data_IF_116550255991
#
_entry.id   IF_116550255991
#
_cell.length_a   1.000
_cell.length_b   1.000
_cell.length_c   1.000
_cell.angle_alpha   90.00
_cell.angle_beta   90.00
_cell.angle_gamma   90.00
#
_symmetry.space_group_name_H-M   'P 1'
#
loop_
_entity.id
_entity.type
_entity.pdbx_description
1 polymer ?
#
# COMPACT_ATOMS: atom_id res chain seq x y z
N UNK A 1 -12.85 23.81 -6.28
CA UNK A 1 -12.64 24.28 -5.41
C UNK A 1 -11.40 24.69 -4.44
N UNK A 2 -10.92 24.95 -3.83
CA UNK A 2 -10.10 24.46 -2.84
C UNK A 2 -10.82 24.59 -1.31
N UNK A 3 -10.17 23.66 -0.86
CA UNK A 3 -11.25 22.42 -0.10
C UNK A 3 -11.27 23.36 1.32
N UNK A 4 -12.25 23.27 1.98
CA UNK A 4 -12.57 23.45 3.23
C UNK A 4 -11.66 23.09 4.44
N UNK A 5 -10.50 23.48 5.16
CA UNK A 5 -9.65 22.45 6.39
C UNK A 5 -10.19 22.89 7.53
N UNK A 6 -10.66 21.89 8.78
CA UNK A 6 -10.62 22.78 9.80
C UNK A 6 -9.23 22.08 11.06
N UNK A 7 -8.65 23.04 11.42
CA UNK A 7 -7.25 22.87 12.39
C UNK A 7 -8.10 23.03 13.71
N UNK A 8 -7.74 22.17 14.80
CA UNK A 8 -8.03 21.84 16.13
C UNK A 8 -6.76 21.58 16.70
N UNK A 9 -6.23 22.70 17.78
CA UNK A 9 -5.03 22.70 18.50
C UNK A 9 -5.33 23.59 19.06
N UNK A 10 -4.61 23.77 20.47
CA UNK A 10 -4.68 24.62 21.53
C UNK A 10 -4.01 25.60 21.32
N UNK A 11 -2.40 25.83 21.07
CA UNK A 11 -1.77 26.08 20.24
C UNK A 11 -1.81 27.34 19.42
N UNK A 12 -2.06 28.60 20.04
CA UNK A 12 -2.53 29.34 18.70
C UNK A 12 -1.59 30.17 17.83
N UNK A 13 -0.16 30.00 18.40
CA UNK A 13 0.67 29.49 17.37
C UNK A 13 0.86 28.72 16.28
N UNK A 14 0.59 27.48 16.94
CA UNK A 14 0.25 26.63 15.81
C UNK A 14 -0.60 26.87 15.09
N UNK A 15 -1.79 27.30 15.35
CA UNK A 15 -2.64 27.55 14.56
C UNK A 15 -2.60 28.34 13.34
N UNK A 16 -1.80 29.26 13.91
CA UNK A 16 -1.83 30.81 12.67
C UNK A 16 -0.77 30.31 12.00
N UNK A 17 0.36 29.45 12.08
CA UNK A 17 1.62 29.23 11.61
C UNK A 17 0.71 28.18 10.20
N UNK A 18 0.11 27.14 10.84
CA UNK A 18 -0.55 26.04 9.97
C UNK A 18 -1.86 26.70 8.76
N UNK A 19 -2.51 27.49 9.76
CA UNK A 19 -3.50 28.30 9.15
C UNK A 19 -2.68 29.17 7.67
N UNK A 20 -2.03 30.05 7.86
CA UNK A 20 -1.45 30.67 6.93
C UNK A 20 -0.34 29.86 5.88
N UNK A 21 0.24 28.30 6.18
CA UNK A 21 0.67 27.77 5.34
C UNK A 21 -0.17 27.27 4.44
N UNK A 22 -1.67 27.34 5.08
CA UNK A 22 -2.56 26.52 4.51
C UNK A 22 -3.98 27.18 3.52
N UNK A 23 -3.93 28.20 3.63
CA UNK A 23 -4.40 29.26 3.17
C UNK A 23 -3.52 30.02 1.85
N UNK A 24 -2.02 30.27 1.69
CA UNK A 24 -1.34 30.16 0.87
C UNK A 24 -1.52 29.35 -0.38
N UNK A 25 -1.73 28.26 -0.28
CA UNK A 25 -2.41 27.28 -0.89
C UNK A 25 -3.64 27.25 -1.58
N UNK A 26 -4.39 28.54 -0.68
CA UNK A 26 -5.73 28.81 -1.41
C UNK A 26 -7.05 28.08 -0.61
N UNK A 27 -6.45 27.28 0.35
CA UNK A 27 -7.57 26.40 1.35
C UNK A 27 -8.42 27.26 1.78
N UNK A 28 -9.84 27.04 2.31
CA UNK A 28 -10.34 28.00 3.16
C UNK A 28 -10.30 27.26 4.95
N UNK A 29 -9.81 28.21 5.49
CA UNK A 29 -9.31 27.48 7.11
C UNK A 29 -10.32 27.81 8.16
N UNK A 30 -10.68 27.21 8.61
CA UNK A 30 -11.61 26.88 10.14
C UNK A 30 -10.37 27.00 11.31
N UNK A 31 -10.52 27.68 12.52
CA UNK A 31 -9.87 27.04 13.66
C UNK A 31 -10.30 26.30 15.13
N UNK A 32 -10.01 25.80 15.88
CA UNK A 32 -10.84 25.59 16.36
C UNK A 32 -9.08 25.87 18.12
N UNK A 33 -9.80 26.16 19.19
CA UNK A 33 -8.58 26.29 20.04
C UNK A 33 -9.07 25.03 21.45
N UNK A 34 -9.56 23.63 20.74
CA UNK A 34 -9.92 22.56 21.86
C UNK A 34 -10.76 21.73 21.08
N UNK A 35 -10.53 20.72 21.78
CA UNK A 35 -11.11 19.02 20.95
C UNK A 35 -12.56 19.51 21.32
N UNK A 36 -13.37 19.88 22.18
CA UNK A 36 -14.78 20.05 21.84
C UNK A 36 -15.54 21.31 20.74
N UNK A 37 -14.63 22.26 20.84
CA UNK A 37 -15.05 23.37 19.95
C UNK A 37 -14.67 22.68 18.19
N UNK A 38 -13.85 21.91 18.72
CA UNK A 38 -13.50 21.21 17.29
C UNK A 38 -14.72 20.45 16.49
N UNK A 39 -14.82 19.25 17.56
CA UNK A 39 -16.11 18.85 17.30
C UNK A 39 -17.43 19.79 16.84
N UNK A 40 -17.87 20.57 17.13
CA UNK A 40 -18.70 21.53 17.45
C UNK A 40 -18.35 21.78 15.68
N UNK A 41 -17.55 22.29 15.24
CA UNK A 41 -17.13 22.88 14.12
C UNK A 41 -17.26 22.16 12.48
N UNK A 42 -16.60 21.01 12.79
CA UNK A 42 -16.51 19.57 12.64
C UNK A 42 -18.33 19.38 11.79
N UNK A 43 -19.07 19.68 12.69
CA UNK A 43 -20.69 19.35 12.79
C UNK A 43 -20.90 20.11 12.12
N UNK A 44 -21.09 21.44 12.08
CA UNK A 44 -22.04 22.87 11.72
C UNK A 44 -20.64 23.56 10.15
N UNK A 45 -19.72 23.36 10.31
CA UNK A 45 -19.05 23.45 9.00
C UNK A 45 -18.64 22.45 7.94
N UNK A 46 -18.63 21.56 8.13
CA UNK A 46 -18.85 20.10 7.50
C UNK A 46 -17.45 20.32 6.64
N UNK A 47 -16.33 20.21 7.08
CA UNK A 47 -14.87 20.50 6.45
C UNK A 47 -14.89 19.35 5.34
N UNK A 48 -13.88 19.49 4.63
CA UNK A 48 -13.30 18.42 4.23
C UNK A 48 -12.08 17.52 4.73
N UNK A 49 -11.38 18.12 5.43
CA UNK A 49 -10.19 18.05 6.06
C UNK A 49 -10.27 18.00 7.54
N UNK A 50 -10.04 17.40 8.64
CA UNK A 50 -9.82 17.63 9.80
C UNK A 50 -8.18 17.38 10.24
N UNK A 51 -7.66 19.15 10.43
CA UNK A 51 -6.02 18.21 11.19
C UNK A 51 -6.05 19.39 12.74
N UNK A 52 -5.57 18.11 13.30
CA UNK A 52 -6.05 17.61 14.64
C UNK A 52 -4.98 17.54 15.52
N UNK A 53 -4.52 17.71 16.66
CA UNK A 53 -3.22 17.67 17.75
C UNK A 53 -4.05 16.85 18.64
N UNK A 54 -3.24 16.56 19.36
CA UNK A 54 -3.64 14.94 20.61
C UNK A 54 -3.36 15.94 21.89
N UNK A 55 -2.79 16.48 21.92
CA UNK A 55 -1.65 17.29 23.17
C UNK A 55 -2.93 18.45 23.69
N UNK A 56 -4.02 18.14 24.04
CA UNK A 56 -5.01 19.59 24.17
C UNK A 56 -5.80 18.88 25.65
N UNK A 57 -5.79 20.13 26.65
CA UNK A 57 -6.06 20.33 27.94
C UNK A 57 -7.37 19.73 28.63
N UNK A 58 -8.31 19.84 27.55
CA UNK A 58 -9.83 19.67 27.66
C UNK A 58 -10.49 18.23 27.00
N UNK A 59 -10.21 18.05 25.95
CA UNK A 59 -10.55 16.72 25.20
C UNK A 59 -9.29 16.23 24.36
N UNK A 60 -8.39 15.07 24.48
CA UNK A 60 -7.91 15.18 23.73
C UNK A 60 -7.85 14.37 22.04
N UNK A 61 -6.57 14.53 21.14
CA UNK A 61 -7.25 14.32 20.01
C UNK A 61 -7.81 12.73 19.66
N UNK A 62 -7.12 11.67 20.67
CA UNK A 62 -7.96 10.48 20.59
C UNK A 62 -9.21 10.49 20.37
N UNK A 63 -9.53 11.15 21.92
CA UNK A 63 -10.92 11.21 22.39
C UNK A 63 -11.82 12.28 21.16
N UNK A 64 -11.49 12.94 20.51
CA UNK A 64 -12.18 13.66 19.56
C UNK A 64 -11.91 12.91 18.47
N UNK A 65 -11.26 12.25 17.84
CA UNK A 65 -11.38 11.31 16.67
C UNK A 65 -12.46 10.11 17.17
N UNK A 66 -12.61 9.60 17.97
CA UNK A 66 -13.17 8.48 18.34
C UNK A 66 -14.55 8.98 18.29
N UNK A 67 -15.18 10.21 18.90
CA UNK A 67 -16.36 11.07 18.78
C UNK A 67 -16.93 11.08 16.86
N UNK A 68 -15.83 12.01 16.44
CA UNK A 68 -16.01 12.00 15.14
C UNK A 68 -15.98 10.88 14.09
N UNK A 69 -15.73 9.81 14.23
CA UNK A 69 -15.72 8.20 14.16
C UNK A 69 -16.94 7.58 14.05
N UNK A 70 -17.52 8.04 15.01
CA UNK A 70 -19.04 7.71 15.50
C UNK A 70 -20.19 8.39 15.13
N UNK A 71 -20.21 9.41 14.48
CA UNK A 71 -21.26 10.49 14.30
C UNK A 71 -21.25 10.62 12.24
N UNK A 72 -22.47 10.07 12.01
CA UNK A 72 -22.49 9.91 10.82
C UNK A 72 -22.16 10.97 9.83
N UNK A 73 -22.24 12.17 10.52
CA UNK A 73 -22.34 13.07 9.61
C UNK A 73 -20.63 13.79 9.34
N UNK A 74 -19.63 13.09 10.42
CA UNK A 74 -18.53 13.33 10.27
C UNK A 74 -17.74 12.09 10.11
N UNK A 75 -18.04 10.82 10.24
CA UNK A 75 -17.35 9.46 10.34
C UNK A 75 -16.45 9.24 8.90
N UNK A 76 -16.79 10.29 7.95
CA UNK A 76 -16.15 9.82 6.23
C UNK A 76 -14.85 11.33 6.29
N UNK A 77 -14.97 12.32 6.95
CA UNK A 77 -14.29 13.17 7.22
C UNK A 77 -12.84 12.98 7.20
N UNK A 78 -11.76 12.91 6.33
CA UNK A 78 -10.40 12.48 6.56
C UNK A 78 -9.66 13.59 7.94
N UNK A 79 -9.20 12.92 8.62
CA UNK A 79 -8.06 13.32 9.70
C UNK A 79 -6.86 13.17 9.63
N UNK A 80 -6.56 14.07 9.53
CA UNK A 80 -4.84 14.40 10.31
C UNK A 80 -4.45 14.85 11.26
N UNK A 81 -4.22 13.60 12.22
CA UNK A 81 -3.67 13.83 13.69
C UNK A 81 -1.88 14.57 12.88
N UNK A 82 -1.79 15.97 13.92
CA UNK A 82 -0.29 16.97 13.91
C UNK A 82 -0.06 17.57 15.44
N UNK A 83 1.11 16.32 15.51
CA UNK A 83 1.63 16.37 17.34
C UNK A 83 2.69 16.29 17.32
N UNK A 84 3.44 17.03 18.97
CA UNK A 84 4.12 16.80 19.17
C UNK A 84 4.83 15.51 19.67
N UNK A 85 3.94 14.67 20.16
CA UNK A 85 3.93 12.89 19.99
C UNK A 85 4.99 12.14 18.85
N UNK A 86 6.09 11.74 18.96
CA UNK A 86 6.65 11.04 18.16
C UNK A 86 6.71 9.37 18.75
N UNK A 87 6.11 9.23 19.70
CA UNK A 87 5.96 6.95 20.09
C UNK A 87 5.45 6.68 18.99
N UNK A 88 5.87 5.68 18.66
CA UNK A 88 5.63 4.53 18.07
C UNK A 88 3.82 3.97 18.22
N UNK A 89 3.75 3.91 19.84
CA UNK A 89 2.42 3.26 20.51
C UNK A 89 1.91 4.63 19.92
N UNK A 90 2.07 5.79 20.50
CA UNK A 90 1.13 7.20 19.91
C UNK A 90 0.26 6.81 18.51
N UNK A 91 1.53 6.72 18.04
CA UNK A 91 1.17 6.51 16.48
C UNK A 91 0.48 5.87 15.78
N UNK A 92 0.57 4.41 16.03
CA UNK A 92 -0.84 3.26 16.36
C UNK A 92 -2.03 3.57 16.81
N UNK A 93 -1.55 4.27 18.44
CA UNK A 93 -3.64 4.51 18.48
C UNK A 93 -4.04 5.54 17.76
N UNK A 94 -3.68 6.36 17.31
CA UNK A 94 -3.89 7.11 16.52
C UNK A 94 -4.96 6.76 15.22
N UNK A 95 -4.33 5.89 14.61
CA UNK A 95 -4.16 5.48 13.44
C UNK A 95 -5.76 4.31 13.94
N UNK A 96 -5.50 3.49 14.51
CA UNK A 96 -6.29 2.57 15.17
C UNK A 96 -7.76 3.11 15.18
N UNK A 97 -7.76 4.48 15.98
CA UNK A 97 -9.05 5.64 16.35
C UNK A 97 -9.42 6.04 15.16
N UNK A 98 -8.78 5.62 13.72
CA UNK A 98 -9.64 5.56 12.64
C UNK A 98 -8.78 7.37 12.14
N UNK A 99 -7.59 7.90 12.68
CA UNK A 99 -7.11 8.92 12.27
C UNK A 99 -6.49 8.17 10.20
N UNK A 100 -6.67 9.22 9.23
CA UNK A 100 -6.04 8.70 7.90
C UNK A 100 -4.69 8.96 8.18
N UNK A 101 -4.09 10.06 8.74
CA UNK A 101 -2.70 10.01 8.75
C UNK A 101 -2.33 10.49 9.70
N UNK A 102 -0.83 10.46 10.38
CA UNK A 102 -0.30 11.15 11.26
C UNK A 102 0.96 12.08 11.40
N UNK A 103 1.31 12.65 11.67
CA UNK A 103 2.25 13.55 11.15
C UNK A 103 2.90 14.22 12.43
N UNK A 104 4.11 14.51 13.16
CA UNK A 104 5.15 14.94 14.11
C UNK A 104 5.24 16.49 13.77
N UNK A 105 5.49 17.09 14.80
CA UNK A 105 5.80 18.61 14.47
C UNK A 105 7.50 18.59 14.85
N UNK A 106 8.07 19.82 14.57
CA UNK A 106 7.75 20.28 13.23
C UNK A 106 7.51 19.68 12.34
N UNK A 107 6.77 20.37 11.01
CA UNK A 107 6.60 20.02 10.02
C UNK A 107 7.13 21.17 8.78
N UNK A 108 7.48 20.99 7.49
CA UNK A 108 7.94 21.44 6.46
C UNK A 108 6.39 21.65 5.74
N UNK A 109 6.65 23.19 5.33
CA UNK A 109 4.92 23.94 4.58
C UNK A 109 4.89 22.66 3.32
N UNK A 110 5.67 22.57 2.56
CA UNK A 110 5.61 21.28 1.49
C UNK A 110 4.91 19.93 1.95
N UNK A 111 5.49 19.21 2.87
CA UNK A 111 5.15 18.25 3.41
C UNK A 111 3.76 18.32 4.03
N UNK A 112 3.26 19.41 4.84
CA UNK A 112 1.95 18.92 5.26
C UNK A 112 0.92 19.66 4.28
N UNK A 113 1.51 19.94 2.91
CA UNK A 113 0.71 20.54 1.79
C UNK A 113 0.67 19.07 0.66
N UNK A 114 1.76 18.56 0.87
CA UNK A 114 1.44 16.72 0.09
C UNK A 114 0.51 16.31 0.51
N UNK A 115 0.67 15.88 2.06
CA UNK A 115 -0.66 15.40 2.64
C UNK A 115 -1.84 15.30 2.96
N UNK A 116 -1.91 16.90 3.16
CA UNK A 116 -3.14 17.57 2.74
C UNK A 116 -3.71 17.31 1.12
N UNK A 117 -2.88 17.58 0.30
CA UNK A 117 -3.14 17.11 -1.03
C UNK A 117 -3.86 15.82 -1.41
N UNK A 118 -3.32 14.92 -0.75
CA UNK A 118 -3.40 13.38 -0.83
C UNK A 118 -4.76 13.27 -0.21
N UNK A 119 -5.14 13.91 0.65
CA UNK A 119 -6.30 13.37 1.71
C UNK A 119 -7.32 14.60 1.49
N UNK A 120 -7.16 15.53 0.25
CA UNK A 120 -8.74 16.29 -0.49
C UNK A 120 -8.28 16.07 -1.65
N UNK A 121 -7.59 15.45 -2.50
CA UNK A 121 -8.09 14.89 -3.11
C UNK A 121 -9.08 13.70 -3.54
N UNK A 122 -10.18 14.02 -4.13
CA UNK A 122 -11.57 13.32 -3.91
C UNK A 122 -10.82 11.71 -3.71
N UNK A 123 -11.30 11.21 -2.63
CA UNK A 123 -11.39 9.91 -3.20
C UNK A 123 -12.33 9.94 -3.75
N UNK A 124 -12.15 9.18 -5.04
CA UNK A 124 -13.38 9.26 -6.14
C UNK A 124 -14.18 7.96 -5.05
N UNK A 125 -15.28 8.74 -4.61
CA UNK A 125 -16.24 7.77 -3.97
C UNK A 125 -16.47 6.43 -5.41
N UNK A 126 -16.47 5.39 -5.34
CA UNK A 126 -16.67 4.24 -5.94
C UNK A 126 -17.92 5.05 -7.06
N UNK A 127 -17.59 6.02 -7.62
CA UNK A 127 -18.56 6.72 -8.74
C UNK A 127 -18.21 5.20 -9.41
N UNK A 128 -19.51 4.55 -9.28
CA UNK A 128 -19.89 3.61 -10.38
C UNK A 128 -19.23 4.04 -11.46
N UNK A 129 -17.72 3.35 -12.47
CA UNK A 129 -17.29 4.23 -13.62
C UNK A 129 -18.76 4.28 -14.35
N UNK A 130 -18.52 5.49 -14.77
CA UNK A 130 -19.13 5.49 -15.92
C UNK A 130 -18.92 4.77 -17.48
N UNK A 131 -19.59 4.09 -17.75
CA UNK A 131 -19.01 2.96 -18.44
C UNK A 131 -17.83 3.45 -19.64
N UNK A 132 -16.84 3.63 -19.13
CA UNK A 132 -15.59 3.87 -19.81
C UNK A 132 -14.25 3.57 -19.36
N UNK A 133 -13.24 2.95 -20.07
CA UNK A 133 -11.82 2.72 -19.59
C UNK A 133 -11.55 2.69 -18.13
N UNK A 134 -11.84 1.07 -17.81
CA UNK A 134 -11.23 0.52 -16.91
C UNK A 134 -9.80 0.75 -17.26
N UNK A 135 -8.89 1.11 -16.20
CA UNK A 135 -7.15 1.17 -16.94
C UNK A 135 -6.94 -0.68 -16.02
N UNK A 136 -6.59 -1.32 -16.89
CA UNK A 136 -5.83 -2.83 -16.97
C UNK A 136 -4.73 -2.26 -15.96
N UNK A 137 -4.19 -3.04 -15.08
CA UNK A 137 -2.90 -2.64 -14.39
C UNK A 137 -2.34 -3.79 -14.05
N UNK A 138 -0.73 -4.05 -14.30
CA UNK A 138 -0.19 -4.95 -13.67
C UNK A 138 0.76 -4.46 -13.06
N UNK A 139 0.45 -4.84 -11.77
CA UNK A 139 1.64 -4.18 -10.33
C UNK A 139 2.53 -5.13 -10.24
N UNK A 140 4.10 -5.11 -9.60
CA UNK A 140 4.99 -5.37 -9.34
C UNK A 140 5.30 -5.49 -8.28
N UNK A 141 5.46 -6.07 -7.21
CA UNK A 141 6.29 -6.32 -5.81
C UNK A 141 7.40 -6.86 -5.67
N UNK A 142 7.90 -5.66 -5.33
CA UNK A 142 9.27 -5.92 -4.89
C UNK A 142 9.81 -5.40 -3.46
N UNK A 143 11.21 -5.85 -2.84
CA UNK A 143 11.71 -5.85 -1.42
C UNK A 143 12.86 -5.51 -1.96
N UNK A 144 13.10 -4.48 -1.19
CA UNK A 144 14.83 -3.78 -0.91
C UNK A 144 15.64 -5.39 -0.30
N UNK A 145 15.47 -6.44 0.48
CA UNK A 145 15.95 -7.28 1.12
C UNK A 145 14.75 -8.37 0.88
N UNK A 146 15.93 -9.76 1.03
CA UNK A 146 14.66 -11.11 1.53
C UNK A 146 13.56 -11.04 2.48
N UNK A 147 12.93 -11.48 2.96
CA UNK A 147 12.39 -12.27 4.08
C UNK A 147 10.72 -11.02 4.07
N UNK A 148 11.08 -10.00 3.46
CA UNK A 148 9.86 -9.21 3.92
C UNK A 148 8.39 -9.26 3.64
N UNK A 149 7.79 -10.18 3.49
CA UNK A 149 6.86 -11.13 3.25
C UNK A 149 5.92 -10.26 1.75
N UNK A 150 7.40 -10.28 0.50
CA UNK A 150 6.70 -10.14 -0.73
C UNK A 150 5.16 -10.43 -1.35
N UNK A 151 5.64 -12.41 -0.98
CA UNK A 151 4.73 -13.45 -1.52
C UNK A 151 3.11 -13.24 -0.56
N UNK A 152 3.19 -12.92 0.75
CA UNK A 152 2.45 -12.84 1.81
C UNK A 152 1.70 -11.63 1.10
N UNK A 153 2.05 -10.33 0.88
CA UNK A 153 1.66 -8.87 0.28
C UNK A 153 1.21 -8.84 -1.12
N UNK A 154 1.60 -9.64 -1.89
CA UNK A 154 1.01 -10.16 -3.28
C UNK A 154 -0.14 -10.76 -3.32
N UNK A 155 -0.19 -12.11 -2.57
CA UNK A 155 -1.86 -12.70 -2.32
C UNK A 155 -2.52 -11.84 -1.88
N UNK A 156 -2.29 -10.96 -0.50
CA UNK A 156 -3.65 -10.82 0.44
C UNK A 156 -3.77 -9.05 -0.75
N UNK A 157 -2.95 -8.53 -0.85
CA UNK A 157 -3.21 -7.42 -1.74
C UNK A 157 -3.89 -7.68 -3.28
N UNK A 158 -4.02 -9.16 -3.81
CA UNK A 158 -4.39 -9.54 -5.28
C UNK A 158 -5.92 -9.74 -4.73
N UNK A 159 -6.39 -10.26 -3.35
CA UNK A 159 -7.59 -11.10 -2.88
C UNK A 159 -8.30 -9.55 -2.90
N UNK A 160 -7.42 -8.17 -2.21
CA UNK A 160 -8.38 -7.26 -2.07
C UNK A 160 -8.72 -6.14 -2.94
N UNK A 161 -7.97 -6.34 -3.77
CA UNK A 161 -8.40 -5.63 -5.60
C UNK A 161 -9.77 -6.56 -5.97
N UNK A 162 -9.61 -7.72 -5.64
CA UNK A 162 -10.50 -8.49 -6.26
C UNK A 162 -11.67 -8.36 -5.89
N UNK A 163 -11.84 -8.22 -4.48
CA UNK A 163 -12.68 -8.18 -3.33
C UNK A 163 -13.34 -6.79 -3.30
N UNK A 164 -12.21 -5.35 -3.78
CA UNK A 164 -12.83 -4.13 -3.64
C UNK A 164 -13.38 -4.31 -5.28
N UNK A 165 -12.99 -4.60 -6.56
CA UNK A 165 -13.78 -3.52 -7.45
C UNK A 165 -14.42 -5.12 -8.16
N UNK A 166 -14.51 -6.67 -8.17
CA UNK A 166 -14.78 -7.57 -8.69
C UNK A 166 -14.23 -8.03 -9.92
N UNK A 167 -13.59 -7.46 -10.36
CA UNK A 167 -12.70 -7.56 -11.85
C UNK A 167 -11.91 -8.93 -11.44
N UNK A 168 -12.12 -9.46 -13.08
CA UNK A 168 -10.54 -10.41 -12.89
C UNK A 168 -9.16 -10.02 -12.41
N UNK A 169 -8.95 -11.00 -11.67
CA UNK A 169 -7.28 -10.69 -11.03
C UNK A 169 -6.60 -11.98 -10.71
N UNK A 170 -5.35 -11.32 -11.34
CA UNK A 170 -4.66 -12.53 -11.35
C UNK A 170 -3.73 -12.55 -10.38
N UNK A 171 -3.34 -13.50 -9.95
CA UNK A 171 -1.61 -13.02 -8.90
C UNK A 171 -0.72 -14.23 -9.32
N UNK A 172 0.19 -14.19 -10.08
CA UNK A 172 1.21 -15.00 -9.70
C UNK A 172 2.86 -14.66 -9.34
N UNK A 173 3.89 -15.39 -9.16
CA UNK A 173 4.99 -15.36 -8.34
C UNK A 173 5.84 -15.74 -9.96
N UNK A 174 6.78 -14.54 -9.99
CA UNK A 174 7.72 -15.14 -10.93
C UNK A 174 9.16 -15.76 -10.44
N UNK A 175 8.98 -17.08 -9.52
CA UNK A 175 10.05 -17.49 -9.08
C UNK A 175 10.10 -18.88 -8.70
N UNK A 176 10.76 -19.33 -9.45
CA UNK A 176 10.68 -20.93 -9.68
C UNK A 176 11.91 -21.28 -9.26
N UNK A 177 11.18 -22.48 -8.39
CA UNK A 177 11.98 -22.94 -7.46
C UNK A 177 12.19 -22.10 -5.80
N UNK A 178 11.47 -21.01 -5.66
CA UNK A 178 11.27 -19.66 -4.74
C UNK A 178 9.71 -20.08 -4.90
N UNK A 179 8.92 -20.78 -5.84
CA UNK A 179 7.66 -20.28 -5.00
C UNK A 179 6.57 -20.67 -4.09
N UNK A 180 6.01 -19.33 -3.42
CA UNK A 180 5.33 -19.87 -1.97
C UNK A 180 3.72 -19.40 -2.14
N UNK A 181 3.09 -18.60 -3.39
CA UNK A 181 1.66 -18.83 -3.67
C UNK A 181 0.69 -20.22 -3.05
N UNK A 182 1.55 -21.37 -3.71
CA UNK A 182 0.80 -22.37 -3.73
C UNK A 182 0.97 -23.36 -2.11
N UNK A 183 2.23 -22.71 -1.24
CA UNK A 183 2.22 -23.20 -0.06
C UNK A 183 1.57 -22.17 1.16
N UNK A 184 1.41 -21.18 0.82
CA UNK A 184 0.89 -20.18 1.73
C UNK A 184 -0.83 -20.15 1.33
N UNK A 185 -1.35 -21.12 0.19
CA UNK A 185 -3.07 -21.16 0.03
C UNK A 185 -2.65 -22.83 0.31
N UNK A 186 -2.02 -23.88 0.28
CA UNK A 186 -2.08 -25.10 0.73
C UNK A 186 -2.85 -25.86 -0.28
N UNK A 187 -2.42 -25.68 -1.52
CA UNK A 187 -2.82 -26.16 -3.10
C UNK A 187 -1.82 -27.14 -3.33
N UNK A 188 -1.50 -27.85 -4.06
CA UNK A 188 -0.94 -28.43 -4.93
C UNK A 188 0.15 -28.19 -5.55
N UNK A 189 1.51 -28.67 -4.96
CA UNK A 189 2.13 -27.78 -5.84
C UNK A 189 2.89 -28.00 -6.52
N UNK A 190 2.49 -29.17 -7.29
CA UNK A 190 2.73 -29.64 -9.22
C UNK A 190 2.42 -28.32 -9.77
N UNK A 191 3.17 -27.69 -10.34
CA UNK A 191 2.91 -26.54 -11.53
C UNK A 191 2.69 -26.75 -12.58
N UNK A 192 1.91 -26.26 -13.64
CA UNK A 192 1.87 -26.49 -15.03
C UNK A 192 2.54 -25.10 -15.77
N UNK A 193 2.98 -24.34 -13.93
CA UNK A 193 4.33 -23.14 -14.62
C UNK A 193 5.46 -23.34 -15.53
N UNK A 194 5.81 -24.62 -15.29
CA UNK A 194 7.18 -24.90 -15.53
C UNK A 194 6.94 -25.12 -17.10
N UNK A 195 5.73 -26.22 -17.56
CA UNK A 195 5.60 -26.58 -18.47
C UNK A 195 5.63 -25.37 -19.31
N UNK A 196 4.80 -24.24 -19.33
CA UNK A 196 5.19 -22.93 -19.83
C UNK A 196 6.61 -22.62 -20.23
N UNK A 197 7.59 -22.65 -19.46
CA UNK A 197 8.84 -22.46 -19.20
C UNK A 197 9.65 -22.99 -20.26
N UNK A 198 8.96 -24.50 -20.26
CA UNK A 198 9.74 -25.28 -21.33
C UNK A 198 10.00 -25.22 -22.41
N UNK A 199 8.47 -24.76 -23.03
CA UNK A 199 8.05 -24.29 -24.45
C UNK A 199 8.93 -22.86 -24.95
N UNK A 200 9.44 -23.18 -26.34
CA UNK A 200 9.89 -22.27 -26.92
C UNK A 200 9.55 -21.07 -26.91
N UNK A 201 9.79 -19.60 -26.85
CA UNK A 201 9.02 -18.14 -26.61
C UNK A 201 7.69 -18.11 -27.12
N UNK A 202 8.21 -18.34 -28.85
CA UNK A 202 7.23 -18.16 -29.59
C UNK A 202 5.88 -18.97 -29.75
N UNK A 203 6.04 -20.24 -29.16
CA UNK A 203 4.88 -21.11 -29.20
C UNK A 203 3.19 -20.50 -27.65
N UNK A 204 4.17 -19.97 -27.02
CA UNK A 204 3.31 -19.26 -26.10
C UNK A 204 2.18 -18.01 -26.41
N UNK A 205 1.06 -18.64 -25.86
CA UNK A 205 0.08 -17.89 -26.65
C UNK A 205 -1.45 -17.74 -25.16
N UNK A 206 -1.59 -16.81 -25.45
CA UNK A 206 -2.59 -16.47 -24.16
C UNK A 206 -3.77 -17.44 -23.70
N UNK A 207 -4.18 -18.20 -24.88
CA UNK A 207 -4.74 -19.13 -24.51
C UNK A 207 -4.13 -20.63 -23.44
N UNK A 208 -2.86 -20.64 -23.99
CA UNK A 208 -1.81 -21.49 -23.43
C UNK A 208 -1.79 -21.50 -22.53
N UNK A 209 -1.33 -20.14 -21.92
CA UNK A 209 -1.62 -19.68 -20.70
C UNK A 209 -2.44 -19.41 -19.71
N UNK A 210 -3.57 -19.37 -20.29
CA UNK A 210 -4.98 -19.32 -19.46
C UNK A 210 -5.44 -20.84 -18.93
N UNK A 211 -4.87 -21.56 -19.68
CA UNK A 211 -5.52 -23.31 -19.30
C UNK A 211 -4.33 -23.33 -18.28
N UNK A 212 -3.16 -22.71 -17.89
CA UNK A 212 -2.26 -22.99 -16.60
C UNK A 212 -2.38 -22.31 -15.29
N UNK A 213 -3.80 -21.10 -15.58
CA UNK A 213 -3.92 -20.27 -14.21
C UNK A 213 -5.11 -21.48 -13.71
N UNK A 214 -5.17 -21.06 -12.26
CA UNK A 214 -6.11 -21.89 -11.61
C UNK A 214 -6.86 -21.29 -10.80
N UNK A 215 -8.38 -21.30 -10.10
CA UNK A 215 -9.34 -20.52 -9.94
C UNK A 215 -9.20 -20.51 -8.29
N UNK A 216 -8.86 -19.84 -7.57
CA UNK A 216 -8.95 -19.93 -6.34
C UNK A 216 -10.40 -19.59 -5.23
N UNK A 217 -10.94 -20.19 -4.36
CA UNK A 217 -12.02 -19.73 -3.39
C UNK A 217 -12.25 -18.25 -2.86
N UNK A 218 -11.18 -17.51 -3.06
CA UNK A 218 -11.44 -16.49 -3.19
C UNK A 218 -11.49 -15.15 -4.19
N UNK A 219 -11.93 -15.80 -5.08
CA UNK A 219 -12.42 -15.08 -6.96
C UNK A 219 -11.02 -14.67 -7.06
N UNK A 220 -9.69 -14.76 -6.92
CA UNK A 220 -8.96 -14.34 -7.90
C UNK A 220 -8.36 -15.43 -8.17
N UNK A 221 -7.20 -15.35 -9.49
CA UNK A 221 -7.16 -16.58 -10.13
C UNK A 221 -5.60 -16.76 -9.95
N UNK A 222 -4.98 -17.63 -10.26
CA UNK A 222 -3.34 -18.21 -9.60
C UNK A 222 -2.48 -19.06 -11.12
N UNK A 223 -1.07 -17.87 -11.62
CA UNK A 223 -0.39 -18.71 -11.70
C UNK A 223 0.56 -18.95 -11.23
N UNK A 224 0.88 -20.15 -10.20
CA UNK A 224 2.13 -20.08 -9.36
C UNK A 224 3.43 -20.73 -9.60
N UNK A 225 4.20 -20.30 -9.72
CA UNK A 225 5.70 -21.20 -9.65
C UNK A 225 5.74 -22.26 -8.72
N UNK A 226 6.68 -23.07 -9.17
CA UNK A 226 7.10 -24.26 -8.25
C UNK A 226 7.97 -24.13 -6.64
N UNK A 227 7.98 -24.47 -5.58
CA UNK A 227 8.88 -24.17 -4.80
C UNK A 227 9.36 -25.16 -4.82
N UNK A 228 9.84 -26.06 -5.19
CA UNK A 228 11.33 -27.28 -5.83
C UNK A 228 12.52 -26.36 -5.92
N UNK A 229 13.53 -26.49 -5.06
CA UNK A 229 14.79 -25.85 -5.53
C UNK A 229 15.36 -26.39 -6.70
N UNK A 230 15.47 -27.54 -7.05
CA UNK A 230 15.54 -28.02 -8.37
C UNK A 230 14.89 -27.44 -9.76
N UNK A 231 13.95 -26.65 -9.54
CA UNK A 231 13.07 -25.78 -10.35
C UNK A 231 13.96 -24.31 -10.89
N UNK A 232 14.56 -23.40 -10.08
CA UNK A 232 15.11 -22.85 -9.99
C UNK A 232 16.28 -22.49 -11.12
N UNK A 233 16.20 -23.83 -12.11
CA UNK A 233 16.64 -23.48 -13.08
C UNK A 233 16.72 -23.29 -14.41
N UNK A 234 15.03 -23.05 -14.20
CA UNK A 234 14.04 -22.04 -15.04
C UNK A 234 14.18 -20.86 -15.15
N UNK A 235 14.77 -19.63 -14.29
CA UNK A 235 14.86 -18.73 -14.11
C UNK A 235 15.86 -17.78 -14.77
N UNK A 236 16.09 -19.00 -15.65
CA UNK A 236 17.39 -18.14 -17.06
C UNK A 236 16.56 -18.26 -18.60
N UNK A 237 15.24 -18.76 -18.17
CA UNK A 237 14.18 -18.80 -19.21
C UNK A 237 13.38 -17.33 -19.87
N UNK A 238 14.52 -16.35 -19.37
CA UNK A 238 13.77 -15.12 -19.06
C UNK A 238 12.71 -14.28 -20.01
N UNK A 239 13.11 -14.85 -21.60
CA UNK A 239 11.96 -14.61 -22.81
C UNK A 239 10.91 -14.98 -22.31
N UNK A 240 11.05 -16.44 -21.85
CA UNK A 240 9.16 -16.77 -21.72
C UNK A 240 8.44 -15.58 -20.41
N UNK A 241 9.50 -15.42 -19.71
CA UNK A 241 8.53 -14.25 -18.59
C UNK A 241 8.20 -13.35 -19.17
N UNK A 242 8.90 -12.99 -20.11
CA UNK A 242 9.14 -11.64 -21.04
C UNK A 242 7.62 -11.46 -21.55
N UNK A 243 7.32 -12.75 -22.14
CA UNK A 243 6.26 -13.23 -22.99
C UNK A 243 4.80 -13.42 -22.43
N UNK A 244 4.94 -14.33 -21.23
CA UNK A 244 4.11 -14.37 -20.24
C UNK A 244 3.57 -12.83 -19.40
N UNK A 245 4.75 -12.21 -19.17
CA UNK A 245 4.56 -11.43 -18.21
C UNK A 245 3.67 -10.09 -19.50
N UNK A 246 3.89 -9.74 -20.75
CA UNK A 246 3.26 -9.48 -22.12
C UNK A 246 1.79 -9.85 -22.40
N UNK A 247 1.47 -11.19 -21.87
CA UNK A 247 -0.08 -11.27 -22.41
C UNK A 247 -0.54 -11.36 -20.62
N UNK A 248 -0.56 -11.54 -19.78
CA UNK A 248 -1.16 -11.60 -18.75
C UNK A 248 -2.04 -10.58 -18.57
N UNK A 249 -1.98 -9.10 -19.31
CA UNK A 249 -3.12 -8.28 -18.99
C UNK A 249 -3.85 -8.46 -19.78
N UNK A 250 -3.87 -9.35 -20.94
CA UNK A 250 -5.32 -9.72 -21.93
C UNK A 250 -6.32 -10.94 -20.92
N UNK A 251 -5.71 -11.30 -20.05
CA UNK A 251 -6.34 -12.96 -19.57
C UNK A 251 -7.41 -12.30 -17.86
N UNK A 252 -6.74 -10.88 -17.75
CA UNK A 252 -7.33 -10.19 -16.50
C UNK A 252 -7.23 -8.51 -16.25
N UNK A 253 -8.11 -8.06 -15.87
CA UNK A 253 -8.02 -6.89 -15.49
C UNK A 253 -6.59 -6.18 -14.35
N UNK A 254 -6.78 -6.94 -13.57
CA UNK A 254 -5.42 -6.60 -13.14
C UNK A 254 -5.10 -8.28 -12.90
N UNK A 255 -3.19 -7.81 -12.52
CA UNK A 255 -2.25 -8.64 -12.41
C UNK A 255 -1.30 -8.02 -11.32
N UNK A 256 -1.05 -8.90 -10.78
CA UNK A 256 -0.17 -9.01 -9.57
C UNK A 256 0.98 -9.66 -9.49
N UNK A 257 2.35 -9.53 -9.76
CA UNK A 257 3.45 -10.13 -10.33
C UNK A 257 4.60 -9.86 -8.46
N UNK A 258 4.35 -11.17 -8.21
CA UNK A 258 5.42 -11.89 -6.97
C UNK A 258 6.77 -11.28 -7.52
N UNK A 259 7.81 -10.41 -7.61
CA UNK A 259 8.98 -10.26 -7.89
C UNK A 259 10.07 -10.86 -6.90
N UNK A 260 10.07 -11.31 -5.46
CA UNK A 260 10.48 -11.17 -4.36
C UNK A 260 11.96 -10.12 -4.44
N UNK A 261 12.86 -10.48 -3.74
CA UNK A 261 13.73 -8.84 -3.72
C UNK A 261 14.71 -9.01 -4.61
N UNK A 262 15.16 -7.82 -4.72
CA UNK A 262 16.17 -7.17 -5.25
C UNK A 262 15.80 -7.32 -7.22
N UNK A 263 16.82 -6.46 -7.44
CA UNK A 263 16.87 -6.24 -9.44
C UNK A 263 17.37 -7.83 -9.47
N UNK A 264 16.58 -8.67 -10.19
CA UNK A 264 17.48 -9.62 -10.91
C UNK A 264 17.55 -9.47 -12.37
N UNK A 265 18.10 -9.86 -13.33
CA UNK A 265 18.01 -9.92 -15.21
C UNK A 265 16.39 -10.16 -15.24
N UNK A 266 15.73 -11.29 -14.87
CA UNK A 266 13.95 -11.55 -15.07
C UNK A 266 13.51 -9.90 -14.68
N UNK A 267 13.71 -9.95 -13.24
CA UNK A 267 12.83 -8.26 -13.24
C UNK A 267 13.24 -7.10 -14.27
N UNK A 268 14.38 -7.50 -14.72
CA UNK A 268 14.49 -5.76 -15.37
C UNK A 268 13.55 -6.34 -16.49
N UNK A 269 13.74 -7.22 -17.03
CA UNK A 269 12.65 -7.59 -18.46
C UNK A 269 11.10 -7.36 -18.31
N UNK A 270 10.52 -7.80 -17.08
CA UNK A 270 9.51 -8.02 -16.88
C UNK A 270 8.81 -6.44 -16.25
N UNK A 271 9.53 -5.87 -15.47
CA UNK A 271 8.87 -4.39 -15.06
C UNK A 271 8.60 -3.13 -15.88
N UNK A 272 9.39 -2.96 -16.96
CA UNK A 272 8.50 -2.26 -18.31
C UNK A 272 7.09 -2.87 -18.70
N UNK A 273 6.37 -3.70 -18.34
CA UNK A 273 5.22 -4.29 -18.69
C UNK A 273 4.12 -3.68 -17.29
N UNK A 274 4.87 -3.16 -16.01
CA UNK A 274 3.71 -2.83 -14.92
C UNK A 274 3.32 -1.79 -15.35
N UNK A 275 2.79 -1.06 -14.62
CA UNK A 275 2.04 0.34 -14.24
C UNK A 275 2.16 0.58 -13.15
N UNK A 276 2.28 -0.15 -12.14
CA UNK A 276 2.63 0.01 -10.62
C UNK A 276 3.86 -0.72 -10.11
N UNK A 277 4.53 -0.44 -9.21
CA UNK A 277 5.77 -0.96 -8.47
C UNK A 277 5.86 -0.72 -7.12
N UNK A 278 5.58 -1.67 -6.14
CA UNK A 278 5.50 -1.87 -4.51
C UNK A 278 6.64 -2.06 -4.65
N UNK A 279 7.22 -1.24 -3.81
CA UNK A 279 8.82 -1.30 -3.19
C UNK A 279 8.78 -1.76 -1.51
N UNK A 280 9.18 -2.73 -0.82
CA UNK A 280 8.40 -2.72 0.57
C UNK A 280 10.50 -2.91 1.23
N UNK A 281 10.13 -1.56 2.13
CA UNK A 281 11.46 -1.24 2.95
C UNK A 281 11.27 -1.68 4.44
N UNK A 282 12.46 -2.26 5.01
CA UNK A 282 11.94 -1.67 6.58
C UNK A 282 13.03 -0.20 7.30
N UNK A 283 12.52 0.14 8.07
CA UNK A 283 13.09 0.99 8.62
C UNK A 283 14.54 1.50 9.23
N UNK A 284 15.05 0.61 8.49
CA UNK A 284 16.46 0.43 9.03
C UNK A 284 17.53 0.92 7.96
N UNK A 285 18.49 1.59 8.11
CA UNK A 285 19.38 2.47 7.27
C UNK A 285 19.99 1.19 6.01
N UNK A 286 20.09 0.04 6.61
CA UNK A 286 20.52 -1.14 5.06
C UNK A 286 19.48 -0.82 4.09
N UNK A 287 18.33 -1.09 4.78
CA UNK A 287 17.04 -1.08 4.17
C UNK A 287 17.00 -0.45 3.25
N UNK A 288 17.00 0.97 3.64
CA UNK A 288 16.83 2.32 2.41
C UNK A 288 17.78 2.38 1.90
N UNK A 289 19.07 2.26 1.92
CA UNK A 289 20.43 1.81 1.03
C UNK A 289 19.97 1.12 -0.26
N UNK A 290 19.66 0.03 0.58
CA UNK A 290 19.22 -1.32 -0.76
C UNK A 290 18.23 -0.71 -1.15
N UNK A 291 16.91 0.06 -1.14
CA UNK A 291 16.13 0.68 -1.82
C UNK A 291 16.28 2.27 -2.56
N UNK A 292 16.92 2.42 -2.10
CA UNK A 292 17.54 3.58 -2.53
C UNK A 292 18.84 3.11 -4.59
N UNK A 293 19.32 2.23 -4.27
CA UNK A 293 20.21 1.36 -5.33
C UNK A 293 18.42 1.03 -6.40
N UNK A 294 17.27 -0.09 -5.56
CA UNK A 294 16.31 -0.08 -6.06
C UNK A 294 15.61 0.82 -7.05
N UNK A 295 15.58 1.52 -6.62
CA UNK A 295 15.01 3.08 -7.03
C UNK A 295 16.02 3.49 -8.40
N UNK A 296 17.18 3.45 -8.21
CA UNK A 296 17.71 3.80 -9.29
C UNK A 296 17.66 2.62 -10.05
N UNK A 297 17.59 1.91 -10.21
CA UNK A 297 17.60 0.73 -11.34
C UNK A 297 16.12 0.54 -11.92
N UNK A 298 15.12 1.28 -11.30
CA UNK A 298 13.39 1.25 -11.74
C UNK A 298 13.64 2.52 -12.69
N UNK A 299 14.88 3.57 -12.60
CA UNK A 299 14.84 4.74 -12.98
C UNK A 299 15.39 4.28 -14.60
N UNK A 300 16.65 3.69 -14.31
CA UNK A 300 17.49 3.32 -15.59
C UNK A 300 16.14 2.21 -16.58
N UNK A 301 15.24 1.95 -15.90
CA UNK A 301 13.90 1.35 -16.90
C UNK A 301 13.25 2.29 -17.26
N UNK A 302 12.65 3.07 -17.44
CA UNK A 302 12.05 4.50 -17.37
C UNK A 302 10.82 4.53 -16.56
N UNK A 303 11.18 4.08 -15.22
CA UNK A 303 9.79 3.50 -13.88
C UNK A 303 9.88 5.02 -13.55
N UNK A 304 8.99 5.52 -13.74
CA UNK A 304 8.71 7.02 -13.08
C UNK A 304 8.51 7.19 -11.34
N UNK A 305 8.73 7.86 -10.54
CA UNK A 305 8.42 7.86 -9.09
C UNK A 305 7.27 7.65 -8.71
N UNK A 306 6.39 8.39 -9.79
CA UNK A 306 4.62 8.48 -9.25
C UNK A 306 4.06 7.00 -9.48
N UNK A 307 4.97 5.79 -10.63
CA UNK A 307 4.67 4.21 -10.74
C UNK A 307 4.92 3.63 -9.53
N UNK A 308 5.97 4.19 -8.48
CA UNK A 308 6.50 3.65 -7.45
C UNK A 308 5.85 4.04 -6.15
N UNK A 309 5.52 2.48 -5.70
CA UNK A 309 4.45 3.10 -4.01
C UNK A 309 5.26 2.30 -3.32
N UNK A 310 6.07 3.41 -2.17
CA UNK A 310 6.89 2.78 -0.99
C UNK A 310 6.08 2.33 -0.21
N UNK A 311 6.53 1.11 0.32
CA UNK A 311 5.68 0.47 1.60
C UNK A 311 6.88 0.54 2.78
N UNK A 312 6.25 0.75 3.45
CA UNK A 312 7.68 0.38 5.13
C UNK A 312 6.90 -0.81 5.93
N UNK A 313 7.84 -1.31 5.77
CA UNK A 313 7.26 -2.97 6.43
C UNK A 313 8.09 -3.02 7.99
N UNK A 314 7.77 -2.46 9.11
CA UNK A 314 8.12 -2.67 10.19
C UNK A 314 8.07 -3.85 11.44
N UNK A 315 9.50 -4.85 10.86
CA UNK A 315 8.77 -6.56 11.65
C UNK A 315 9.40 -6.37 13.37
N UNK A 316 10.09 -5.48 13.54
CA UNK A 316 10.83 -5.25 14.84
C UNK A 316 10.27 -3.73 15.50
N UNK A 317 9.75 -3.50 16.74
CA UNK A 317 9.46 -2.49 17.65
C UNK A 317 10.68 -2.38 17.92
N UNK A 318 11.50 -0.67 17.55
CA UNK A 318 12.53 -0.84 17.61
C UNK A 318 12.64 1.31 18.44
N UNK A 319 13.25 1.69 19.81
CA UNK A 319 13.28 3.04 19.27
C UNK A 319 14.43 3.83 18.71
N UNK A 320 14.90 2.81 18.25
CA UNK A 320 16.30 3.15 17.08
C UNK A 320 15.55 3.12 15.43
N UNK A 321 14.39 2.76 15.43
CA UNK A 321 14.39 3.06 13.92
C UNK A 321 13.90 4.59 13.25
N UNK A 322 14.65 4.43 12.14
CA UNK A 322 14.13 5.46 11.03
C UNK A 322 12.54 5.74 11.19
N UNK A 323 12.59 6.82 11.67
CA UNK A 323 10.75 7.38 11.09
C UNK A 323 10.35 7.57 9.51
N UNK A 324 9.13 8.23 9.65
CA UNK A 324 8.64 7.94 7.96
C UNK A 324 9.26 9.38 7.66
N UNK A 325 9.48 10.34 8.05
CA UNK A 325 10.16 11.52 7.45
C UNK A 325 11.29 10.95 6.87
N UNK A 326 12.29 10.44 8.13
CA UNK A 326 13.63 10.19 7.62
C UNK A 326 13.87 9.52 6.60
N UNK A 327 12.77 8.18 6.31
CA UNK A 327 12.83 7.29 5.18
C UNK A 327 12.26 7.94 3.56
N UNK A 328 11.46 9.32 3.79
CA UNK A 328 10.98 9.96 2.83
C UNK A 328 11.63 10.68 2.32
N UNK A 329 12.52 11.63 3.39
CA UNK A 329 13.60 12.25 3.26
C UNK A 329 14.66 11.46 2.02
N UNK A 330 15.18 10.34 2.96
CA UNK A 330 16.37 9.76 2.17
C UNK A 330 16.02 8.89 0.76
N UNK A 331 14.47 8.88 0.57
CA UNK A 331 14.77 7.87 -0.98
C UNK A 331 13.74 9.27 -1.39
N UNK A 332 13.71 10.48 -1.42
CA UNK A 332 12.56 11.42 -1.34
C UNK A 332 11.60 11.10 -2.24
N UNK A 333 10.64 10.09 -1.96
CA UNK A 333 9.55 9.50 -1.89
C UNK A 333 8.74 9.59 -0.44
N UNK A 334 6.95 9.63 -0.82
CA UNK A 334 5.97 9.41 0.17
C UNK A 334 5.61 8.07 0.44
N UNK A 335 5.95 7.66 1.61
CA UNK A 335 5.24 6.25 2.30
C UNK A 335 3.97 6.45 1.99
N UNK A 336 3.15 5.31 1.03
CA UNK A 336 1.71 5.16 0.73
C UNK A 336 1.26 3.99 1.83
N UNK A 337 2.02 3.23 2.68
CA UNK A 337 1.81 2.50 3.41
C UNK A 337 3.01 1.81 4.29
N UNK A 338 2.20 2.08 5.50
CA UNK A 338 3.19 1.07 6.48
C UNK A 338 2.35 -0.12 7.76
N UNK A 339 3.10 -1.51 7.25
CA UNK A 339 2.40 -2.35 8.25
C UNK A 339 3.37 -2.44 8.99
N UNK A 340 2.31 -2.94 9.99
CA UNK A 340 3.23 -3.62 11.49
C UNK A 340 2.86 -4.97 11.28
N UNK A 341 4.05 -5.61 11.31
CA UNK A 341 3.31 -7.39 12.05
C UNK A 341 2.72 -7.68 13.08
N UNK A 342 1.73 -8.63 12.78
CA UNK A 342 1.16 -9.30 13.67
C UNK A 342 1.48 -10.50 13.21
N UNK A 343 2.75 -11.00 14.21
CA UNK A 343 2.97 -11.92 14.13
C UNK A 343 2.16 -13.11 14.13
N UNK A 344 1.49 -13.36 15.31
CA UNK A 344 0.43 -14.31 15.55
C UNK A 344 -0.50 -14.45 14.49
N UNK A 345 -1.51 -13.56 14.10
CA UNK A 345 -1.33 -13.39 12.43
C UNK A 345 -0.97 -14.03 11.40
N UNK A 346 0.12 -13.75 11.54
CA UNK A 346 1.10 -13.88 9.84
C UNK A 346 1.23 -16.13 9.98
N UNK A 347 1.15 -16.08 11.47
CA UNK A 347 1.45 -17.57 11.72
C UNK A 347 0.08 -18.63 11.66
N UNK A 348 -0.56 -17.48 12.25
CA UNK A 348 -2.26 -18.24 12.35
C UNK A 348 -2.34 -18.58 10.23
N UNK A 349 -2.43 -17.25 9.76
CA UNK A 349 -2.54 -17.60 8.51
C UNK A 349 -1.85 -18.36 7.40
N UNK A 350 -0.46 -18.74 7.69
CA UNK A 350 0.57 -19.54 7.11
C UNK A 350 -0.29 -21.11 7.69
N UNK A 351 -0.42 -21.41 8.95
CA UNK A 351 -0.89 -22.62 9.53
C UNK A 351 -2.32 -23.07 8.87
N UNK A 352 -3.03 -22.29 9.20
CA UNK A 352 -4.63 -22.47 8.05
C UNK A 352 -4.58 -22.56 6.86
N UNK A 353 -3.25 -21.94 6.34
CA UNK A 353 -3.69 -21.53 4.92
C UNK A 353 -4.72 -20.94 4.09
N UNK A 354 -4.58 -19.92 4.42
CA UNK A 354 -5.92 -19.11 4.77
C UNK A 354 -4.73 -17.52 4.76
N UNK A 355 -5.51 -16.86 3.78
CA UNK A 355 -5.29 -15.40 3.52
C UNK A 355 -5.54 -14.28 4.72
N UNK A 356 -4.74 -13.18 4.77
CA UNK A 356 -4.99 -12.50 6.17
C UNK A 356 -6.02 -11.62 5.96
N UNK A 357 -6.27 -11.03 4.70
CA UNK A 357 -7.64 -10.40 4.20
C UNK A 357 -8.64 -11.25 4.37
N UNK A 358 -8.93 -12.67 4.38
CA UNK A 358 -9.81 -13.47 4.56
C UNK A 358 -10.09 -13.86 5.80
N UNK A 359 -9.39 -14.18 6.69
CA UNK A 359 -9.09 -14.83 8.02
C UNK A 359 -9.75 -13.94 8.94
N UNK A 360 -9.25 -12.40 8.97
CA UNK A 360 -9.53 -11.23 9.96
C UNK A 360 -9.50 -10.01 8.86
N UNK A 361 -10.90 -10.31 8.27
CA UNK A 361 -10.85 -9.00 7.24
C UNK A 361 -11.35 -7.53 7.98
N UNK A 362 -11.60 -7.57 9.17
CA UNK A 362 -11.85 -6.31 10.04
C UNK A 362 -10.61 -5.91 10.56
N UNK A 363 -9.32 -6.75 10.33
CA UNK A 363 -8.07 -6.52 11.32
C UNK A 363 -7.51 -5.35 10.62
N UNK A 364 -6.31 -4.77 11.28
CA UNK A 364 -6.00 -3.72 11.36
C UNK A 364 -4.95 -3.99 9.97
N UNK A 365 -4.49 -5.10 10.08
CA UNK A 365 -3.60 -5.58 8.42
C UNK A 365 -4.57 -5.62 7.48
N UNK A 366 -5.77 -6.22 7.64
CA UNK A 366 -6.54 -6.32 6.05
C UNK A 366 -6.97 -4.58 5.85
N UNK A 367 -7.02 -3.86 6.80
CA UNK A 367 -7.60 -2.39 6.43
C UNK A 367 -6.58 -1.89 5.78
N UNK A 368 -5.04 -2.23 6.28
CA UNK A 368 -4.03 -1.50 5.76
C UNK A 368 -3.86 -2.32 4.10
N UNK A 369 -4.02 -3.30 3.90
CA UNK A 369 -3.94 -4.23 2.89
C UNK A 369 -5.21 -3.72 1.65
N UNK A 370 -6.47 -3.42 2.40
CA UNK A 370 -7.35 -2.48 1.47
C UNK A 370 -6.94 -0.93 1.09
N UNK A 371 -6.46 -0.45 1.70
CA UNK A 371 -5.94 0.83 1.53
C UNK A 371 -5.13 0.52 0.68
N UNK A 372 -4.26 0.05 0.48
CA UNK A 372 -2.44 -0.04 -0.31
C UNK A 372 -3.44 -0.21 -1.44
N UNK A 373 -4.51 -1.16 -1.88
CA UNK A 373 -4.91 -1.52 -3.09
C UNK A 373 -5.85 -0.32 -3.22
N UNK A 374 -6.08 0.47 -3.07
CA UNK A 374 -7.29 1.75 -3.34
C UNK A 374 -5.92 2.90 -4.07
N UNK A 375 -5.01 2.27 -3.54
CA UNK A 375 -3.61 3.34 -3.93
C UNK A 375 -3.02 3.14 -5.18
N UNK A 376 -3.19 1.95 -5.78
CA UNK A 376 -2.71 0.74 -6.28
C UNK A 376 -3.22 0.85 -7.87
N UNK A 377 -4.21 0.70 -7.99
CA UNK A 377 -5.52 0.51 -9.04
C UNK A 377 -6.13 1.69 -9.69
#
# INVERSE_FOLDING_TARGET
>A
MPGKILIVDDDVDTLRLVGMMLESEGYDIVAAKNGQRGITLALSEAPDLIILDIMMPDLDGYAVTRQLRQDDATKNIPILIFTAKTGMDDKMLGLELGADVYLTKPISTRELHTHVNALLKPADKPQQPAAGQKTKGMLAILAAKGGMGVSTLSLNLGIAIYRSTELATIITDFRPGQGSLALELGLDQSTSFNELLELPPGDLSPQLIDEKIIDHSSGVRLLHSSPHLGDARYTSNIDNFEVIARYLPKLATYVVLDLGPGMTLLNKKVLPYCSNVVIMVEPAPQSISQAQALITELSLLEITRDQIKLVVFNRVSSSQQLSFGEIEDQLNMIVVSAFTPNRELAYQASRDKEPIVMLMPEGLTAQQINQLAANVI
#
